data_IF_333445713320
#
_entry.id   IF_333445713320
#
_cell.length_a   1.000
_cell.length_b   1.000
_cell.length_c   1.000
_cell.angle_alpha   90.00
_cell.angle_beta   90.00
_cell.angle_gamma   90.00
#
_symmetry.space_group_name_H-M   'P 1'
#
loop_
_entity.id
_entity.type
_entity.pdbx_description
1 polymer ?
#
# COMPACT_ATOMS: atom_id res chain seq x y z
N UNK A 1 -44.98 -7.71 27.97
CA UNK A 1 -44.77 -8.81 28.93
C UNK A 1 -43.65 -9.35 28.54
N UNK A 2 -42.45 -8.97 29.46
CA UNK A 2 -41.44 -9.50 29.82
C UNK A 2 -40.78 -10.07 28.69
N UNK A 3 -39.08 -10.27 28.18
CA UNK A 3 -38.14 -9.69 29.61
C UNK A 3 -36.93 -9.10 29.08
N UNK A 4 -36.46 -8.33 29.96
CA UNK A 4 -35.22 -7.52 29.77
C UNK A 4 -34.37 -8.50 30.15
N UNK A 5 -33.05 -8.69 29.91
CA UNK A 5 -31.90 -9.22 30.75
C UNK A 5 -30.84 -9.54 30.16
N UNK A 6 -29.90 -9.02 30.73
CA UNK A 6 -28.15 -9.27 30.68
C UNK A 6 -27.19 -9.49 29.40
N UNK A 7 -26.43 -7.93 29.32
CA UNK A 7 -25.00 -8.37 29.46
C UNK A 7 -24.29 -6.79 29.85
N UNK A 8 -24.67 -7.00 30.88
CA UNK A 8 -23.11 -6.05 31.87
C UNK A 8 -22.74 -6.75 32.46
N UNK A 9 -21.02 -7.00 32.21
CA UNK A 9 -20.30 -7.09 33.24
C UNK A 9 -19.14 -7.34 32.56
N UNK A 10 -17.91 -6.28 31.97
CA UNK A 10 -16.25 -6.63 32.02
C UNK A 10 -16.01 -5.07 31.99
N UNK A 11 -15.55 -4.20 32.31
CA UNK A 11 -14.88 -3.34 32.66
C UNK A 11 -14.71 -3.09 33.60
N UNK A 12 -13.51 -3.08 34.31
CA UNK A 12 -12.80 -2.69 35.47
C UNK A 12 -11.39 -3.26 35.77
N UNK A 13 -10.51 -2.42 35.66
CA UNK A 13 -9.22 -2.47 36.60
C UNK A 13 -8.22 -2.94 35.30
N UNK A 14 -7.39 -2.03 35.24
CA UNK A 14 -5.81 -1.75 35.20
C UNK A 14 -5.62 -0.13 35.36
N UNK A 15 -5.30 0.11 36.60
CA UNK A 15 -4.63 1.79 37.26
C UNK A 15 -3.17 1.59 36.64
N UNK A 16 -2.96 2.97 36.20
CA UNK A 16 -1.49 3.29 35.83
C UNK A 16 -1.30 3.90 37.61
N UNK A 17 -0.34 3.57 38.24
CA UNK A 17 0.61 4.17 39.16
C UNK A 17 1.97 5.09 38.35
N UNK A 18 1.59 6.13 38.76
CA UNK A 18 2.67 7.08 38.22
C UNK A 18 3.50 7.07 39.48
N UNK A 19 4.70 7.36 40.13
CA UNK A 19 6.04 7.58 40.74
C UNK A 19 6.73 7.13 40.79
N UNK A 20 7.90 8.08 40.65
CA UNK A 20 9.20 8.11 41.11
C UNK A 20 10.52 7.69 40.45
N UNK A 21 11.30 8.50 40.26
CA UNK A 21 12.81 8.89 39.93
C UNK A 21 13.49 8.37 41.47
N UNK A 22 14.35 8.02 40.74
CA UNK A 22 16.16 8.51 41.43
C UNK A 22 17.22 7.56 40.71
N UNK A 23 17.97 8.02 40.02
CA UNK A 23 19.49 7.86 39.65
C UNK A 23 20.41 7.87 41.15
N UNK A 24 21.64 7.13 41.31
CA UNK A 24 22.78 7.74 41.73
C UNK A 24 23.66 7.31 40.64
N UNK A 25 24.87 8.38 40.82
CA UNK A 25 25.63 8.82 40.38
C UNK A 25 27.10 7.53 40.52
N UNK A 26 28.38 7.72 39.74
CA UNK A 26 29.60 7.25 39.63
C UNK A 26 30.33 7.16 40.40
N UNK A 27 30.80 5.76 40.95
CA UNK A 27 32.42 6.06 41.61
C UNK A 27 33.21 5.13 41.16
N UNK A 28 34.15 6.29 40.59
CA UNK A 28 35.90 5.18 39.88
C UNK A 28 36.38 4.79 40.66
N UNK A 29 36.80 3.37 40.51
CA UNK A 29 38.26 2.80 41.14
C UNK A 29 38.72 1.99 40.71
N UNK A 30 40.55 2.41 40.01
CA UNK A 30 41.25 1.99 40.05
C UNK A 30 41.96 0.64 40.76
N UNK A 31 42.12 -0.30 40.59
CA UNK A 31 43.73 -0.59 40.29
C UNK A 31 43.80 -1.93 40.25
N UNK A 32 45.04 -2.83 39.71
CA UNK A 32 45.05 -4.04 39.12
C UNK A 32 45.49 -4.55 40.42
N UNK A 33 45.90 -5.85 40.50
CA UNK A 33 47.21 -6.58 40.08
C UNK A 33 47.00 -7.74 39.61
N UNK A 34 48.14 -8.31 38.96
CA UNK A 34 48.58 -9.23 38.39
C UNK A 34 48.69 -10.90 39.28
N UNK A 35 47.94 -11.73 38.67
CA UNK A 35 48.03 -13.12 38.85
C UNK A 35 48.03 -14.17 38.16
N UNK A 36 49.57 -13.99 37.77
CA UNK A 36 50.07 -15.62 36.84
C UNK A 36 49.51 -17.12 37.76
N UNK A 37 48.96 -18.09 36.75
CA UNK A 37 48.78 -18.99 37.56
C UNK A 37 48.37 -19.88 36.24
N UNK A 38 49.05 -20.84 36.10
CA UNK A 38 49.62 -21.57 34.56
C UNK A 38 48.65 -22.25 34.47
N UNK A 39 47.34 -23.52 33.58
CA UNK A 39 46.71 -24.30 33.59
C UNK A 39 46.27 -24.45 32.30
N UNK A 40 45.94 -26.20 31.86
CA UNK A 40 46.08 -26.46 30.58
C UNK A 40 45.18 -25.99 29.47
N UNK A 41 45.93 -25.90 28.35
CA UNK A 41 44.97 -25.97 26.96
C UNK A 41 43.73 -26.80 27.10
N UNK A 42 42.58 -25.97 26.81
CA UNK A 42 41.71 -26.62 26.24
C UNK A 42 41.29 -25.70 24.83
N UNK A 43 41.43 -26.54 23.99
CA UNK A 43 41.23 -26.28 22.21
C UNK A 43 39.67 -26.39 22.58
N UNK A 44 39.09 -24.87 22.57
CA UNK A 44 38.24 -24.39 21.75
C UNK A 44 37.79 -24.53 20.73
N UNK A 45 37.60 -25.13 19.71
CA UNK A 45 36.77 -25.49 18.52
C UNK A 45 36.40 -24.37 18.07
N UNK A 46 36.75 -23.05 17.80
CA UNK A 46 36.24 -22.27 16.90
C UNK A 46 35.43 -22.44 15.51
N UNK A 47 34.22 -23.37 15.85
CA UNK A 47 32.68 -23.12 15.05
C UNK A 47 33.31 -21.86 14.68
N UNK A 48 33.64 -21.83 13.39
CA UNK A 48 33.74 -20.88 12.64
C UNK A 48 32.30 -20.50 11.97
N UNK A 49 31.41 -19.36 12.37
CA UNK A 49 30.49 -18.45 12.25
C UNK A 49 30.58 -18.01 11.04
N UNK A 50 30.13 -18.79 10.13
CA UNK A 50 29.79 -18.33 8.32
C UNK A 50 28.99 -17.38 8.55
N UNK A 51 28.79 -15.77 8.88
CA UNK A 51 28.12 -15.36 8.29
C UNK A 51 27.39 -15.38 7.07
N UNK A 52 26.64 -15.83 6.93
CA UNK A 52 26.22 -16.09 5.32
C UNK A 52 25.40 -14.27 4.89
N UNK A 53 26.24 -13.59 4.15
CA UNK A 53 25.91 -12.36 3.73
C UNK A 53 24.43 -12.84 2.92
N UNK A 54 23.54 -12.89 3.30
CA UNK A 54 22.46 -12.76 2.25
C UNK A 54 22.44 -11.63 1.42
N UNK A 55 22.81 -12.28 0.20
CA UNK A 55 22.52 -11.42 -0.81
C UNK A 55 20.93 -10.93 -0.97
N UNK A 56 20.78 -9.48 -0.94
CA UNK A 56 19.46 -8.78 -1.06
C UNK A 56 18.53 -9.27 -1.89
N UNK A 57 17.29 -9.69 -2.16
CA UNK A 57 16.92 -10.13 -2.68
C UNK A 57 16.33 -9.77 -4.21
N UNK A 58 16.18 -9.73 -5.44
CA UNK A 58 15.63 -9.58 -6.23
C UNK A 58 14.36 -8.98 -6.15
N UNK A 59 14.96 -7.41 -7.31
CA UNK A 59 12.93 -6.99 -7.32
C UNK A 59 13.51 -6.30 -8.97
N UNK A 60 12.68 -6.83 -10.04
CA UNK A 60 12.63 -6.68 -11.45
C UNK A 60 11.53 -4.98 -11.06
N UNK A 61 11.85 -3.93 -11.39
CA UNK A 61 11.53 -3.12 -11.81
C UNK A 61 11.47 -2.48 -13.22
N UNK A 62 9.95 -2.26 -13.70
CA UNK A 62 9.17 -1.82 -14.77
C UNK A 62 8.72 -0.44 -14.67
N UNK A 63 8.98 0.49 -15.48
CA UNK A 63 9.01 1.76 -15.71
C UNK A 63 8.03 2.03 -17.02
N UNK A 64 6.68 2.48 -17.02
CA UNK A 64 5.38 2.54 -17.45
C UNK A 64 5.43 4.31 -17.28
N UNK A 65 4.90 4.56 -18.49
CA UNK A 65 4.36 6.09 -18.99
C UNK A 65 3.57 5.87 -19.70
N UNK A 66 2.41 7.04 -19.12
CA UNK A 66 1.37 6.83 -19.56
C UNK A 66 0.61 5.34 -20.13
N UNK A 67 0.81 4.26 -19.54
CA UNK A 67 0.19 2.96 -19.66
C UNK A 67 -1.77 3.10 -19.20
N UNK A 68 -2.24 3.14 -20.09
CA UNK A 68 -4.11 2.28 -19.25
C UNK A 68 -4.02 1.80 -18.21
N UNK A 69 -4.88 1.97 -17.53
CA UNK A 69 -4.58 1.76 -15.98
C UNK A 69 -5.63 -0.09 -16.45
N UNK A 70 -6.01 -0.32 -16.91
CA UNK A 70 -6.26 -1.30 -17.14
C UNK A 70 -5.43 -2.59 -17.66
N UNK A 71 -4.46 -1.89 -18.47
CA UNK A 71 -3.69 -2.53 -18.87
C UNK A 71 -2.30 -3.45 -17.84
N UNK A 72 -2.34 -1.82 -17.20
CA UNK A 72 -1.33 -1.98 -15.85
C UNK A 72 -1.72 -3.11 -14.76
N UNK A 73 -3.13 -3.36 -14.71
CA UNK A 73 -3.93 -3.64 -13.83
C UNK A 73 -4.30 -5.29 -14.20
N UNK A 74 -4.06 -5.77 -15.43
CA UNK A 74 -4.12 -7.03 -16.00
C UNK A 74 -2.66 -7.06 -16.06
N UNK A 75 -1.66 -6.82 -15.78
CA UNK A 75 -0.14 -7.25 -15.73
C UNK A 75 0.11 -7.08 -14.65
N UNK A 76 -0.47 -6.63 -13.27
CA UNK A 76 -0.17 -6.73 -12.15
C UNK A 76 -0.69 -7.93 -11.65
N UNK A 77 -2.12 -8.38 -11.71
CA UNK A 77 -2.77 -9.46 -11.39
C UNK A 77 -2.53 -10.76 -12.35
N UNK A 78 -1.42 -10.77 -13.23
CA UNK A 78 -0.48 -11.81 -14.12
C UNK A 78 0.72 -12.20 -13.08
N UNK A 79 1.76 -11.03 -12.99
CA UNK A 79 2.69 -11.20 -12.58
C UNK A 79 2.71 -11.88 -10.79
N UNK A 80 1.19 -11.45 -10.33
CA UNK A 80 1.32 -11.67 -8.84
C UNK A 80 0.43 -13.31 -8.83
N UNK A 81 0.21 -13.48 -10.00
CA UNK A 81 -0.49 -15.31 -9.81
C UNK A 81 0.54 -16.53 -10.60
N UNK A 82 1.46 -15.70 -12.02
CA UNK A 82 2.25 -16.34 -12.17
C UNK A 82 3.47 -15.96 -13.00
N UNK A 83 3.89 -15.42 -12.31
CA UNK A 83 5.65 -14.96 -11.78
C UNK A 83 5.63 -15.95 -9.97
N UNK A 84 7.35 -15.72 -9.98
CA UNK A 84 7.74 -16.09 -8.57
C UNK A 84 8.65 -15.32 -8.69
N UNK A 85 8.68 -14.02 -9.10
CA UNK A 85 9.39 -13.05 -9.24
C UNK A 85 9.16 -11.92 -8.03
N UNK A 86 9.95 -10.79 -7.75
CA UNK A 86 9.25 -9.51 -6.82
C UNK A 86 9.43 -8.13 -7.81
N UNK A 87 8.55 -7.70 -7.70
CA UNK A 87 8.10 -6.61 -8.89
C UNK A 87 7.98 -5.28 -8.62
N UNK A 88 8.27 -3.88 -8.72
CA UNK A 88 8.53 -3.06 -8.88
C UNK A 88 8.13 -2.05 -10.07
N UNK A 89 6.87 -1.91 -10.22
CA UNK A 89 5.71 -1.24 -11.37
C UNK A 89 5.71 0.63 -10.64
N UNK A 90 5.84 1.01 -11.53
CA UNK A 90 5.96 2.51 -11.31
C UNK A 90 5.33 2.91 -12.98
N UNK A 91 3.79 3.84 -12.45
CA UNK A 91 3.44 3.81 -14.02
C UNK A 91 3.34 5.63 -14.22
N UNK A 92 4.21 5.93 -14.73
CA UNK A 92 4.10 7.64 -14.65
C UNK A 92 2.70 8.48 -15.74
N UNK A 93 1.58 8.40 -14.84
CA UNK A 93 0.37 8.53 -15.29
C UNK A 93 -0.54 7.80 -15.60
N UNK A 94 -1.62 7.18 -16.03
CA UNK A 94 -2.65 6.57 -16.68
C UNK A 94 -2.84 7.75 -17.75
N UNK A 95 -3.84 6.93 -18.63
CA UNK A 95 -4.25 7.41 -20.18
C UNK A 95 -4.92 8.65 -19.75
N UNK A 96 -6.57 8.16 -20.09
CA UNK A 96 -7.70 8.35 -19.72
C UNK A 96 -8.30 8.62 -18.93
N UNK A 97 -9.38 9.52 -18.24
CA UNK A 97 -10.18 9.39 -16.83
C UNK A 97 -10.64 7.95 -16.62
N UNK A 98 -10.11 7.18 -15.81
CA UNK A 98 -11.28 5.77 -15.59
C UNK A 98 -11.81 6.06 -14.41
N UNK A 99 -12.42 5.32 -14.16
CA UNK A 99 -12.95 5.18 -12.33
C UNK A 99 -12.59 2.87 -12.42
N UNK A 100 -11.73 2.73 -11.17
CA UNK A 100 -11.13 1.56 -10.62
C UNK A 100 -12.04 1.76 -9.26
N UNK A 101 -12.74 0.47 -9.28
CA UNK A 101 -13.62 0.12 -8.05
C UNK A 101 -12.81 -1.47 -7.54
N UNK A 102 -13.01 -1.37 -6.53
CA UNK A 102 -12.72 -3.02 -5.60
C UNK A 102 -13.55 -4.13 -6.07
N UNK A 103 -12.78 -4.86 -6.02
CA UNK A 103 -13.57 -6.64 -6.12
C UNK A 103 -15.18 -6.35 -5.66
N UNK A 104 -15.46 -5.84 -4.75
CA UNK A 104 -16.28 -5.98 -3.87
C UNK A 104 -17.39 -4.99 -4.33
N UNK A 105 -16.94 -4.37 -5.19
CA UNK A 105 -17.86 -2.20 -5.34
C UNK A 105 -19.06 -3.27 -6.25
N UNK A 106 -19.91 -2.26 -5.79
CA UNK A 106 -21.17 -1.87 -6.24
C UNK A 106 -21.69 -0.89 -7.04
N UNK A 107 -21.42 -0.24 -8.54
CA UNK A 107 -21.76 0.77 -9.15
C UNK A 107 -23.04 1.52 -8.65
N UNK A 108 -24.00 1.46 -8.36
CA UNK A 108 -25.06 2.13 -7.72
C UNK A 108 -24.41 2.40 -6.24
N UNK A 109 -23.76 2.53 -5.27
CA UNK A 109 -23.71 2.43 -3.93
C UNK A 109 -22.51 3.55 -4.39
N UNK A 110 -21.67 3.49 -5.41
CA UNK A 110 -20.16 3.92 -5.77
C UNK A 110 -20.07 4.99 -6.60
N UNK A 111 -20.90 5.22 -7.38
CA UNK A 111 -20.41 6.19 -8.28
C UNK A 111 -22.22 6.83 -8.66
N UNK A 112 -22.16 7.91 -9.05
CA UNK A 112 -23.29 8.23 -9.72
C UNK A 112 -23.45 8.25 -11.47
N UNK A 113 -24.12 6.95 -11.88
CA UNK A 113 -23.89 6.29 -12.79
C UNK A 113 -24.34 6.87 -13.93
N UNK A 114 -25.15 7.92 -14.07
CA UNK A 114 -25.81 8.80 -15.14
C UNK A 114 -25.21 9.31 -15.67
N UNK A 115 -24.02 10.32 -14.62
CA UNK A 115 -23.23 11.06 -15.43
C UNK A 115 -22.08 10.39 -15.87
N UNK A 116 -21.99 9.11 -15.08
CA UNK A 116 -20.83 7.74 -15.55
C UNK A 116 -21.35 7.46 -17.37
N UNK A 117 -22.38 6.97 -17.40
CA UNK A 117 -22.90 6.66 -18.95
C UNK A 117 -22.90 7.85 -19.96
N UNK A 118 -23.29 9.30 -19.66
CA UNK A 118 -23.42 10.33 -20.09
C UNK A 118 -21.89 10.40 -20.88
N UNK A 119 -20.87 10.77 -20.12
CA UNK A 119 -19.99 11.01 -20.39
C UNK A 119 -18.86 9.97 -20.55
N UNK A 120 -19.25 8.87 -21.01
CA UNK A 120 -18.36 7.67 -21.30
C UNK A 120 -17.34 7.16 -20.83
N UNK A 121 -17.58 7.68 -19.64
CA UNK A 121 -16.11 7.26 -18.20
C UNK A 121 -15.95 5.61 -18.23
N UNK A 122 -14.96 4.91 -18.46
CA UNK A 122 -14.40 3.49 -18.32
C UNK A 122 -14.80 3.15 -17.56
N UNK A 123 -15.13 2.44 -16.31
CA UNK A 123 -15.24 2.01 -15.21
C UNK A 123 -14.56 0.34 -15.12
N UNK A 124 -13.27 0.36 -14.18
CA UNK A 124 -13.12 -1.23 -14.22
C UNK A 124 -13.08 -1.75 -12.53
N UNK A 125 -13.54 -2.81 -12.86
CA UNK A 125 -13.50 -3.82 -11.39
C UNK A 125 -12.13 -4.86 -11.26
N UNK A 126 -11.65 -4.00 -10.63
CA UNK A 126 -10.05 -4.71 -10.47
C UNK A 126 -9.87 -5.81 -9.04
N UNK A 127 -9.10 -6.65 -9.65
CA UNK A 127 -8.92 -7.93 -8.83
C UNK A 127 -8.93 -7.96 -6.97
N UNK A 128 -8.21 -6.40 -6.69
CA UNK A 128 -7.55 -6.42 -5.79
C UNK A 128 -8.90 -5.65 -5.11
N UNK A 129 -9.37 -5.89 -3.45
CA UNK A 129 -10.44 -5.15 -2.70
C UNK A 129 -10.05 -3.38 -2.47
N UNK A 130 -10.78 -2.75 -1.24
CA UNK A 130 -10.26 -1.61 -0.98
C UNK A 130 -11.55 -0.79 -1.91
N UNK A 131 -11.48 0.40 -2.02
CA UNK A 131 -12.48 1.66 -2.35
C UNK A 131 -12.60 1.85 -4.08
N UNK A 132 -13.02 2.82 -4.00
CA UNK A 132 -13.06 3.69 -5.30
C UNK A 132 -11.98 4.47 -5.85
N UNK A 133 -11.58 4.74 -6.63
CA UNK A 133 -11.26 5.94 -7.03
C UNK A 133 -11.19 6.03 -8.66
N UNK A 134 -11.02 7.58 -9.33
CA UNK A 134 -10.81 7.80 -10.55
C UNK A 134 -9.68 8.64 -10.97
N UNK A 135 -8.79 7.67 -11.90
CA UNK A 135 -7.14 8.39 -12.25
C UNK A 135 -7.28 8.32 -13.46
N UNK A 136 -6.36 8.97 -14.13
CA UNK A 136 -6.11 9.70 -15.17
C UNK A 136 -4.08 10.12 -15.43
N UNK A 137 -4.09 10.81 -16.02
CA UNK A 137 -2.75 11.27 -16.82
C UNK A 137 -2.19 11.83 -15.40
N UNK A 138 -2.85 12.28 -14.43
CA UNK A 138 -2.02 12.93 -13.84
C UNK A 138 -1.81 11.92 -11.95
N UNK A 139 -2.56 10.95 -11.93
CA UNK A 139 -2.22 9.64 -11.65
C UNK A 139 -0.67 8.67 -11.37
N UNK A 140 -0.36 9.06 -10.35
CA UNK A 140 1.39 8.02 -10.18
C UNK A 140 0.40 6.87 -9.88
N UNK A 141 0.99 5.63 -9.99
CA UNK A 141 0.86 3.95 -9.84
C UNK A 141 2.45 3.75 -9.39
N UNK A 142 2.03 3.17 -7.98
CA UNK A 142 3.46 2.31 -7.61
C UNK A 142 2.48 1.03 -6.99
N UNK A 143 3.43 0.02 -7.55
CA UNK A 143 2.72 -1.23 -7.67
C UNK A 143 4.11 -2.23 -6.94
N UNK A 144 3.75 -2.35 -5.33
CA UNK A 144 4.75 -3.55 -5.11
C UNK A 144 4.17 -4.89 -5.07
N UNK A 145 5.30 -5.93 -5.86
CA UNK A 145 4.48 -8.22 -5.59
C UNK A 145 5.27 -8.06 -4.86
N UNK A 146 5.65 -8.93 -3.82
CA UNK A 146 6.64 -9.73 -3.09
C UNK A 146 6.21 -10.78 -2.14
N UNK A 147 7.43 -11.67 -2.54
CA UNK A 147 7.09 -12.58 -2.26
C UNK A 147 7.62 -12.63 -0.61
N UNK A 148 7.17 -13.57 0.57
CA UNK A 148 6.53 -13.52 1.59
C UNK A 148 8.20 -13.98 2.65
N UNK A 149 8.93 -14.69 1.80
CA UNK A 149 10.27 -14.93 2.55
C UNK A 149 11.34 -14.17 2.15
N UNK A 150 10.93 -13.06 0.87
CA UNK A 150 11.74 -12.00 0.38
C UNK A 150 11.95 -10.53 1.35
N UNK A 151 10.13 -10.44 2.41
CA UNK A 151 10.50 -9.71 3.23
C UNK A 151 9.99 -10.12 4.86
N UNK A 152 10.97 -10.98 5.45
CA UNK A 152 10.21 -11.66 6.41
C UNK A 152 9.52 -10.75 7.66
N UNK A 153 10.17 -9.33 7.48
CA UNK A 153 8.93 -8.58 8.60
C UNK A 153 8.15 -8.57 8.38
N UNK A 154 6.83 -8.63 7.21
CA UNK A 154 6.32 -8.46 6.55
C UNK A 154 5.22 -9.68 6.69
N UNK A 155 4.12 -9.62 7.80
CA UNK A 155 3.37 -10.98 7.77
C UNK A 155 2.39 -10.63 6.62
N UNK A 156 1.91 -11.55 6.09
CA UNK A 156 1.11 -11.48 4.73
C UNK A 156 -0.59 -10.75 4.85
N UNK A 157 -0.61 -10.03 5.63
CA UNK A 157 -2.11 -9.30 6.39
C UNK A 157 -2.00 -7.83 6.38
N UNK A 158 -2.97 -6.88 5.80
CA UNK A 158 -3.19 -5.91 5.66
C UNK A 158 -2.43 -4.84 6.21
N UNK A 159 -2.38 -4.96 7.14
CA UNK A 159 -1.99 -4.39 8.77
C UNK A 159 -0.32 -3.86 8.26
N UNK A 160 -0.14 -4.75 8.18
CA UNK A 160 1.87 -5.33 7.82
C UNK A 160 1.99 -4.97 6.54
N UNK A 161 1.66 -4.85 5.76
CA UNK A 161 1.82 -4.63 4.42
C UNK A 161 2.00 -3.26 4.62
N UNK A 162 0.58 -2.21 5.00
CA UNK A 162 0.42 -1.03 5.05
C UNK A 162 1.57 0.00 5.78
N UNK A 163 1.67 -0.75 6.85
CA UNK A 163 2.81 -0.49 8.04
C UNK A 163 4.58 -0.67 7.38
N UNK A 164 4.71 -1.65 6.61
CA UNK A 164 6.34 -1.63 6.01
C UNK A 164 6.40 -0.38 4.79
N UNK A 165 4.81 -0.54 3.94
CA UNK A 165 4.97 0.44 3.13
C UNK A 165 5.29 2.10 3.11
N UNK A 166 4.54 2.35 4.39
CA UNK A 166 4.13 3.62 5.46
C UNK A 166 5.77 3.80 5.54
N UNK A 167 6.73 2.57 6.21
CA UNK A 167 8.09 3.51 6.82
C UNK A 167 8.65 3.31 5.33
N UNK A 168 8.19 2.71 4.11
CA UNK A 168 9.29 2.86 2.84
C UNK A 168 8.94 4.12 2.16
N UNK A 169 7.68 4.58 2.31
CA UNK A 169 7.20 6.43 2.10
C UNK A 169 7.57 7.25 3.00
N UNK A 170 8.15 6.74 4.20
CA UNK A 170 8.27 7.51 5.13
C UNK A 170 9.69 8.15 4.69
N UNK A 171 10.56 7.08 4.00
CA UNK A 171 11.91 7.66 3.67
C UNK A 171 11.90 8.10 2.30
N UNK A 172 10.90 8.33 1.39
CA UNK A 172 10.85 8.95 0.11
C UNK A 172 10.36 10.34 0.57
N UNK A 173 9.20 10.24 1.48
CA UNK A 173 9.04 11.99 1.72
C UNK A 173 9.87 12.21 3.07
N UNK A 174 11.18 12.00 3.04
CA UNK A 174 11.75 12.83 3.80
C UNK A 174 12.41 13.73 3.74
N UNK A 175 12.31 14.57 4.94
CA UNK A 175 11.98 16.67 4.83
C UNK A 175 10.88 17.09 4.00
N UNK A 176 10.03 16.26 4.49
CA UNK A 176 8.28 17.08 3.13
C UNK A 176 7.98 16.34 5.16
N UNK A 177 7.50 18.22 5.21
CA UNK A 177 6.39 18.28 6.64
C UNK A 177 4.76 17.46 6.26
N UNK A 178 4.99 16.75 7.39
CA UNK A 178 3.15 16.59 7.65
C UNK A 178 2.70 14.83 6.77
N UNK A 179 3.59 14.41 6.37
CA UNK A 179 3.51 13.04 6.17
C UNK A 179 3.37 11.75 7.07
N UNK A 180 2.07 11.54 6.62
CA UNK A 180 1.60 10.29 7.76
C UNK A 180 1.27 9.20 6.65
N UNK A 181 1.10 7.56 7.67
CA UNK A 181 -0.10 6.64 7.23
C UNK A 181 -0.88 6.94 8.40
N UNK A 182 -1.94 7.68 7.92
CA UNK A 182 -3.11 7.28 8.73
C UNK A 182 -4.26 6.04 8.12
N UNK A 183 -4.74 5.25 9.19
CA UNK A 183 -5.40 4.30 9.17
C UNK A 183 -4.92 3.56 7.76
N UNK A 184 -5.07 3.38 6.40
CA UNK A 184 -5.05 3.28 5.71
C UNK A 184 -4.56 4.07 4.37
N UNK A 185 -4.32 5.21 4.48
CA UNK A 185 -4.08 6.13 3.11
C UNK A 185 -2.64 6.99 3.80
N UNK A 186 -2.09 7.42 2.92
CA UNK A 186 -1.11 8.70 2.72
C UNK A 186 -1.81 9.85 3.10
N UNK A 187 -1.24 10.36 3.83
CA UNK A 187 -1.56 11.67 4.01
C UNK A 187 -0.69 13.12 4.69
N UNK A 188 -0.73 14.32 4.08
CA UNK A 188 0.04 15.29 4.28
C UNK A 188 -1.14 16.41 5.10
N UNK A 189 -0.58 15.83 6.46
CA UNK A 189 -1.27 16.22 7.84
C UNK A 189 -2.59 15.57 8.07
N UNK A 190 -3.60 16.67 7.66
CA UNK A 190 -5.26 15.56 7.71
C UNK A 190 -5.16 15.09 6.24
N UNK A 191 -5.17 15.59 5.26
CA UNK A 191 -5.60 15.61 3.86
C UNK A 191 -4.82 14.38 3.33
N UNK A 192 -5.86 13.36 1.88
CA UNK A 192 -5.39 12.12 1.95
C UNK A 192 -4.65 12.69 0.14
N UNK A 193 -3.46 11.76 0.22
CA UNK A 193 -3.22 12.44 -1.56
C UNK A 193 -2.96 10.81 -1.63
N UNK A 194 -2.51 9.89 -1.07
CA UNK A 194 -2.41 8.37 -1.83
C UNK A 194 -3.56 7.36 -1.47
N UNK A 195 -3.97 6.55 -2.34
CA UNK A 195 -4.67 5.39 -1.59
C UNK A 195 -4.80 4.46 -2.10
N UNK A 196 -4.67 2.99 -1.14
CA UNK A 196 -4.00 2.26 -1.07
C UNK A 196 -5.46 0.26 -1.05
N UNK A 197 -4.54 -0.08 -2.19
CA UNK A 197 -5.21 -1.72 -2.21
C UNK A 197 -4.29 -3.30 -2.21
N UNK A 198 -4.76 -3.94 -1.91
CA UNK A 198 -4.02 -5.27 -1.31
C UNK A 198 -4.72 -6.56 -2.20
N UNK A 199 -3.91 -7.30 -2.77
CA UNK A 199 -4.40 -9.05 -3.09
C UNK A 199 -3.46 -10.02 -2.03
N UNK A 200 -4.15 -10.57 -1.39
CA UNK A 200 -2.43 -11.75 -0.91
C UNK A 200 -3.30 -13.42 -1.03
N UNK A 201 -2.00 -14.11 -1.71
CA UNK A 201 -1.99 -14.76 -1.88
C UNK A 201 -1.21 -16.24 -1.31
N UNK A 202 -0.81 -17.10 -1.02
CA UNK A 202 -0.56 -18.25 0.13
C UNK A 202 0.64 -17.56 0.57
N UNK A 203 1.90 -17.59 -0.56
CA UNK A 203 3.15 -16.55 -0.55
C UNK A 203 3.56 -15.46 -0.87
N UNK A 204 2.77 -14.79 -1.75
CA UNK A 204 2.94 -13.49 -2.51
C UNK A 204 1.63 -12.27 -1.76
N UNK A 205 2.53 -11.00 -2.22
CA UNK A 205 1.01 -10.27 -2.06
C UNK A 205 1.55 -8.96 -2.71
N UNK A 206 0.45 -8.49 -3.35
CA UNK A 206 0.71 -7.03 -3.99
C UNK A 206 0.06 -5.95 -3.03
N UNK A 207 1.13 -5.07 -2.96
CA UNK A 207 0.82 -3.47 -2.64
C UNK A 207 0.63 -2.64 -3.94
N UNK A 208 -0.60 -2.10 -4.33
CA UNK A 208 -0.14 -1.52 -4.91
C UNK A 208 -1.19 0.46 -4.73
N UNK A 209 -0.48 1.73 -5.13
CA UNK A 209 -0.91 2.54 -4.10
C UNK A 209 -1.46 3.64 -5.65
N UNK A 210 -2.20 4.44 -5.58
CA UNK A 210 -2.64 5.37 -6.77
C UNK A 210 -2.51 6.84 -5.71
N UNK A 211 -1.40 7.53 -6.46
CA UNK A 211 -1.02 8.97 -5.85
C UNK A 211 -1.68 9.90 -6.82
N UNK A 212 -2.46 10.51 -5.92
CA UNK A 212 -2.77 12.09 -6.62
C UNK A 212 -1.52 13.87 -6.70
N UNK A 213 -0.97 12.87 -7.98
CA UNK A 213 0.11 14.02 -8.25
C UNK A 213 -0.89 15.43 -8.11
N UNK A 214 -1.78 15.36 -9.24
CA UNK A 214 -2.85 15.93 -9.52
C UNK A 214 -4.13 15.90 -9.43
N UNK A 215 -5.31 16.38 -9.85
CA UNK A 215 -6.16 15.63 -10.16
C UNK A 215 -7.63 16.94 -10.67
N UNK A 216 -8.27 16.72 -11.88
CA UNK A 216 -9.73 17.25 -12.01
C UNK A 216 -10.32 17.38 -10.90
N UNK A 217 -11.15 18.26 -10.65
CA UNK A 217 -12.15 18.26 -9.78
C UNK A 217 -13.41 18.06 -9.79
N UNK A 218 -13.57 18.13 -11.32
CA UNK A 218 -15.01 17.45 -12.01
C UNK A 218 -14.64 16.22 -11.88
N UNK A 219 -13.64 15.64 -12.05
CA UNK A 219 -13.76 13.84 -12.38
C UNK A 219 -14.72 13.30 -10.51
N UNK A 220 -14.24 14.14 -9.57
CA UNK A 220 -14.94 13.67 -8.60
C UNK A 220 -16.29 13.51 -8.29
N UNK A 221 -17.00 14.28 -9.40
CA UNK A 221 -18.35 13.98 -9.59
C UNK A 221 -19.18 12.73 -9.69
N UNK A 222 -17.88 12.10 -10.49
CA UNK A 222 -18.58 10.64 -10.44
C UNK A 222 -18.40 9.95 -9.49
N UNK A 223 -18.16 10.03 -8.46
CA UNK A 223 -17.86 9.28 -7.29
C UNK A 223 -18.51 9.40 -5.96
N UNK A 224 -19.63 8.64 -5.40
CA UNK A 224 -20.38 9.11 -4.71
C UNK A 224 -19.60 8.80 -3.31
N UNK A 225 -19.83 9.65 -2.33
CA UNK A 225 -19.44 9.02 -0.52
C UNK A 225 -19.57 7.61 -0.54
N UNK A 226 -18.30 7.09 -0.13
CA UNK A 226 -18.40 5.70 0.34
C UNK A 226 -19.34 5.79 1.58
N UNK A 227 -19.99 4.73 2.08
CA UNK A 227 -20.55 4.28 3.29
C UNK A 227 -19.53 4.05 4.55
N UNK A 228 -18.47 3.49 4.32
CA UNK A 228 -17.46 3.12 5.15
C UNK A 228 -16.22 4.35 4.59
N UNK A 229 -16.08 5.53 5.78
CA UNK A 229 -14.87 6.36 5.34
C UNK A 229 -13.95 6.36 6.66
N UNK A 230 -12.80 6.68 6.43
CA UNK A 230 -11.91 6.78 7.81
C UNK A 230 -12.53 7.33 8.72
N UNK A 231 -11.96 7.42 9.69
CA UNK A 231 -12.26 8.29 10.99
C UNK A 231 -11.85 10.17 11.25
N UNK A 232 -10.80 9.82 10.19
CA UNK A 232 -10.08 11.15 10.13
C UNK A 232 -10.65 11.85 9.45
N UNK A 233 -11.61 11.45 8.28
CA UNK A 233 -12.34 12.34 7.35
C UNK A 233 -13.11 13.39 7.63
N UNK A 234 -13.97 12.82 8.49
CA UNK A 234 -14.97 13.54 8.87
C UNK A 234 -16.53 13.70 8.20
N UNK A 235 -16.58 14.98 7.80
CA UNK A 235 -17.57 14.87 6.90
C UNK A 235 -17.41 15.43 6.01
N UNK A 236 -16.20 16.05 5.54
CA UNK A 236 -15.74 16.45 4.43
C UNK A 236 -15.78 15.83 3.15
N UNK A 237 -16.36 16.67 2.11
CA UNK A 237 -16.53 15.92 0.83
C UNK A 237 -15.21 15.60 0.01
N UNK A 238 -15.23 14.79 -0.85
CA UNK A 238 -13.80 14.34 -1.82
C UNK A 238 -13.06 15.47 -2.10
N UNK A 239 -13.00 17.20 -2.20
CA UNK A 239 -12.27 17.73 -2.66
C UNK A 239 -12.05 18.40 -1.14
N UNK A 240 -12.30 18.78 0.25
CA UNK A 240 -11.66 18.97 1.04
C UNK A 240 -10.59 18.48 1.71
N UNK A 241 -11.25 16.21 1.60
CA UNK A 241 -10.55 15.82 2.08
C UNK A 241 -9.21 15.31 1.38
N UNK A 242 -8.80 15.44 -0.30
CA UNK A 242 -7.63 15.22 -0.67
C UNK A 242 -6.60 16.19 -0.97
N UNK A 243 -5.82 16.48 -1.12
CA UNK A 243 -4.51 17.54 -1.46
C UNK A 243 -3.72 16.48 -2.49
N UNK A 244 -3.24 17.21 -3.41
CA UNK A 244 -2.02 17.65 -4.57
C UNK A 244 -0.71 17.04 -3.88
N UNK A 245 -0.37 16.15 -4.60
CA UNK A 245 1.32 15.86 -4.17
C UNK A 245 2.08 16.58 -4.61
N UNK A 246 1.86 17.26 -5.77
CA UNK A 246 2.89 18.01 -6.67
C UNK A 246 3.12 19.22 -5.79
N UNK A 247 2.25 19.76 -4.77
CA UNK A 247 2.41 20.75 -4.05
C UNK A 247 3.15 20.45 -2.82
N UNK A 248 4.08 19.13 -2.59
CA UNK A 248 4.86 18.83 -2.05
C UNK A 248 6.20 18.27 -2.05
N UNK A 249 5.97 17.47 -3.34
CA UNK A 249 7.57 17.03 -3.61
C UNK A 249 7.60 17.33 -5.45
N UNK A 250 8.57 17.12 -6.19
CA UNK A 250 8.51 17.02 -7.35
C UNK A 250 8.38 15.77 -8.22
N UNK A 251 7.62 15.81 -9.51
CA UNK A 251 7.69 14.28 -9.93
C UNK A 251 8.39 13.21 -10.41
N UNK A 252 9.29 13.84 -10.88
CA UNK A 252 10.85 13.41 -10.80
C UNK A 252 11.09 12.33 -9.77
N UNK A 253 11.31 13.37 -8.62
CA UNK A 253 12.00 13.01 -7.39
C UNK A 253 11.20 12.14 -6.74
N UNK A 254 9.84 11.91 -6.98
CA UNK A 254 8.98 11.30 -6.15
C UNK A 254 9.33 10.01 -6.16
N UNK A 255 9.33 9.79 -7.90
CA UNK A 255 9.33 8.12 -8.67
C UNK A 255 11.38 7.85 -8.06
N UNK A 256 12.51 8.77 -8.51
CA UNK A 256 13.83 8.12 -8.04
C UNK A 256 13.95 8.32 -6.75
N UNK A 257 13.55 8.79 -5.66
CA UNK A 257 13.22 8.44 -4.55
C UNK A 257 12.75 6.98 -4.07
N UNK A 258 11.31 6.66 -4.85
CA UNK A 258 10.76 5.50 -4.73
C UNK A 258 11.70 4.76 -4.97
N UNK A 259 11.94 4.55 -6.07
CA UNK A 259 12.98 3.34 -6.69
C UNK A 259 14.32 3.30 -5.51
N UNK A 260 14.92 4.70 -5.32
CA UNK A 260 15.74 4.20 -4.69
C UNK A 260 15.55 3.35 -2.96
N UNK A 261 14.62 3.87 -2.31
CA UNK A 261 13.96 3.46 -1.08
C UNK A 261 13.83 1.67 -1.17
N UNK A 262 12.98 1.37 -1.96
CA UNK A 262 12.69 -0.16 -2.51
C UNK A 262 14.33 -0.92 -2.49
N UNK A 263 15.44 0.25 -3.65
CA UNK A 263 16.42 -0.27 -3.56
C UNK A 263 17.56 -0.29 -2.35
N UNK A 264 16.78 0.06 -1.13
CA UNK A 264 17.95 -0.18 -0.09
C UNK A 264 17.53 -1.42 0.55
N UNK A 265 16.28 -2.03 0.16
CA UNK A 265 16.11 -3.63 0.84
C UNK A 265 16.09 -4.79 -0.23
N UNK A 266 16.04 -4.17 -2.01
CA UNK A 266 16.30 -5.23 -2.73
C UNK A 266 17.16 -4.74 -3.34
N UNK A 267 18.00 -5.90 -4.38
CA UNK A 267 19.13 -6.08 -5.63
C UNK A 267 18.06 -5.48 -6.24
N UNK A 268 18.16 -4.15 -7.17
CA UNK A 268 17.14 -3.72 -8.48
C UNK A 268 17.44 -4.42 -9.62
N UNK A 269 16.58 -4.52 -10.41
CA UNK A 269 16.95 -5.26 -12.05
C UNK A 269 15.92 -4.08 -13.06
N UNK A 270 16.03 -3.35 -13.78
CA UNK A 270 15.15 -2.65 -14.69
C UNK A 270 14.94 -4.06 -15.83
N UNK A 271 13.94 -4.07 -16.15
CA UNK A 271 12.80 -5.19 -17.03
C UNK A 271 12.12 -4.16 -17.74
N UNK A 272 12.40 -4.67 -19.17
CA UNK A 272 11.35 -3.72 -20.25
C UNK A 272 9.94 -4.61 -20.00
N UNK A 273 8.82 -3.85 -20.91
CA UNK A 273 7.58 -4.59 -20.56
C UNK A 273 7.40 -5.29 -21.68
N UNK A 274 8.52 -5.28 -22.79
CA UNK A 274 8.23 -6.85 -23.52
C UNK A 274 8.87 -7.74 -23.13
N UNK A 275 9.69 -7.82 -22.21
CA UNK A 275 10.16 -9.19 -21.66
C UNK A 275 9.77 -9.51 -20.66
N UNK A 276 8.32 -9.24 -20.34
CA UNK A 276 7.70 -9.53 -19.40
C UNK A 276 7.33 -11.12 -19.32
N UNK A 277 6.52 -11.33 -20.43
CA UNK A 277 6.06 -12.48 -21.04
C UNK A 277 7.15 -13.71 -20.77
N UNK A 278 8.23 -13.61 -20.61
CA UNK A 278 9.31 -14.68 -19.96
C UNK A 278 9.60 -14.90 -18.47
N UNK A 279 9.31 -13.66 -17.97
CA UNK A 279 8.75 -14.07 -16.59
C UNK A 279 7.59 -14.53 -15.72
N UNK A 280 6.42 -14.05 -16.64
CA UNK A 280 4.73 -14.55 -16.41
C UNK A 280 4.93 -16.16 -16.98
N UNK A 281 4.77 -17.00 -17.11
CA UNK A 281 4.81 -17.98 -18.26
C UNK A 281 3.52 -19.29 -17.23
N UNK A 282 2.41 -19.41 -17.91
CA UNK A 282 1.34 -20.11 -17.39
C UNK A 282 -0.36 -19.14 -17.73
N UNK A 283 -1.02 -19.79 -17.67
CA UNK A 283 -2.35 -19.49 -17.61
C UNK A 283 -2.85 -18.93 -16.22
N UNK A 284 -3.84 -17.81 -16.27
CA UNK A 284 -4.47 -17.84 -14.53
C UNK A 284 -5.69 -17.18 -15.11
N UNK A 285 -6.75 -17.29 -13.76
CA UNK A 285 -7.81 -16.54 -13.84
C UNK A 285 -7.65 -14.98 -13.48
N UNK A 286 -8.29 -14.55 -14.73
CA UNK A 286 -8.49 -13.17 -14.91
C UNK A 286 -9.77 -12.60 -13.98
N UNK A 287 -9.39 -11.70 -13.03
CA UNK A 287 -10.67 -10.94 -12.45
C UNK A 287 -10.70 -9.45 -12.68
N UNK A 288 -9.70 -8.67 -13.00
CA UNK A 288 -9.84 -7.90 -13.41
C UNK A 288 -10.43 -7.18 -14.73
N UNK A 289 -11.49 -6.49 -15.12
CA UNK A 289 -12.02 -6.32 -16.37
C UNK A 289 -13.23 -5.07 -16.36
N UNK A 290 -13.16 -4.27 -17.31
CA UNK A 290 -13.77 -3.71 -17.79
C UNK A 290 -15.76 -3.77 -17.35
N UNK A 291 -16.15 -3.01 -17.27
CA UNK A 291 -18.32 -3.35 -16.87
C UNK A 291 -18.55 -2.70 -18.17
N UNK A 292 -19.49 -3.63 -18.67
CA UNK A 292 -20.61 -3.05 -20.00
C UNK A 292 -21.19 -2.43 -19.55
N UNK A 293 -21.39 -1.72 -20.44
CA UNK A 293 -22.73 -0.36 -20.82
C UNK A 293 -24.11 -1.34 -19.95
N UNK A 294 -24.57 -2.65 -20.02
CA UNK A 294 -25.98 -3.27 -19.61
C UNK A 294 -25.17 -2.93 -17.92
N UNK A 295 -23.69 -3.53 -17.56
CA UNK A 295 -23.85 -3.73 -16.30
C UNK A 295 -24.49 -2.34 -15.58
N UNK A 296 -23.55 -0.95 -16.61
CA UNK A 296 -23.95 0.12 -15.65
C UNK A 296 -25.64 0.79 -15.88
N UNK A 297 -26.11 0.38 -17.02
CA UNK A 297 -27.68 0.61 -16.63
C UNK A 297 -28.41 -0.25 -16.03
N UNK A 298 -28.45 -1.34 -15.74
CA UNK A 298 -28.87 -1.90 -14.72
C UNK A 298 -28.46 -1.85 -13.61
N UNK A 299 -27.13 -1.11 -12.83
CA UNK A 299 -27.25 -0.50 -11.89
C UNK A 299 -27.80 0.85 -11.52
N UNK A 300 -27.93 1.19 -12.49
CA UNK A 300 -28.64 2.94 -12.52
C UNK A 300 -30.11 2.36 -12.47
N UNK A 301 -30.82 1.29 -12.88
CA UNK A 301 -32.02 0.85 -12.54
C UNK A 301 -32.32 1.03 -11.34
N UNK A 302 -31.60 -0.19 -10.41
CA UNK A 302 -31.78 -0.49 -9.35
C UNK A 302 -31.41 0.80 -7.93
N UNK A 303 -30.91 1.63 -8.40
CA UNK A 303 -30.73 2.99 -7.67
C UNK A 303 -32.30 3.92 -7.57
N UNK A 304 -32.74 3.94 -8.77
CA UNK A 304 -34.10 4.58 -8.78
C UNK A 304 -35.51 3.96 -8.39
N UNK A 305 -35.17 2.33 -8.30
CA UNK A 305 -36.29 1.79 -7.56
C UNK A 305 -36.02 1.37 -5.74
N UNK A 306 -34.52 2.71 -5.22
CA UNK A 306 -34.70 2.55 -4.01
C UNK A 306 -34.28 3.44 -3.29
N UNK A 307 -34.87 4.96 -4.04
CA UNK A 307 -35.47 6.46 -4.09
C UNK A 307 -36.81 6.75 -3.79
#
# INVERSE_FOLDING_TARGET
MVSRGLFNSFLSELRFDTNQSKFPALSVFRSSPRFLLSGPCFDLYSKGFKMSISRAPLMNLVRLKGTPILEQLLLEERLLRASTDNWCIVNDGTNVPTIVMGMSGKPSQLLEVGPVIKDRIPVIKRFTGGGTVIVDKSTLFVSLICNKDDVPSVQPYPRSVMAWSGSLYGEVFEGVDGFQLRENDYVFGDRKFGGNAQSIIRNRWIHHTSFLWDYNVRNMAYLKLPSKVPQYRLERDHTEFVCRMKDYIERSDFVEKTVKAVGKQFAMKEVNIEDIDSYAKGEHVKSTRLLTMEELQEAMASTSQSA
#
